data_IF_670186035061
#
_entry.id   IF_670186035061
#
_cell.length_a   1.000
_cell.length_b   1.000
_cell.length_c   1.000
_cell.angle_alpha   90.00
_cell.angle_beta   90.00
_cell.angle_gamma   90.00
#
_symmetry.space_group_name_H-M   'P 1'
#
loop_
_entity.id
_entity.type
_entity.pdbx_description
1 polymer ?
#
# COMPACT_ATOMS: atom_id res chain seq x y z
N UNK A 1 2.95 -33.29 -5.77
CA UNK A 1 4.06 -32.87 -5.07
C UNK A 1 5.29 -34.03 -5.22
N UNK A 2 6.08 -33.14 -6.09
CA UNK A 2 7.58 -34.68 -6.49
C UNK A 2 8.23 -34.74 -5.23
N UNK A 3 7.98 -36.09 -4.33
CA UNK A 3 8.82 -36.16 -3.24
C UNK A 3 10.19 -36.83 -3.74
N UNK A 4 11.26 -35.68 -3.16
CA UNK A 4 12.58 -35.84 -3.52
C UNK A 4 13.13 -36.88 -2.67
N UNK A 5 13.60 -37.95 -3.07
CA UNK A 5 14.71 -39.47 -2.61
C UNK A 5 15.20 -38.44 -1.75
N UNK A 6 16.05 -39.20 -0.05
CA UNK A 6 17.05 -39.05 0.65
C UNK A 6 18.08 -39.36 -0.42
N UNK A 7 19.25 -38.66 0.16
CA UNK A 7 20.94 -39.02 -0.42
C UNK A 7 21.15 -41.12 0.02
N UNK A 8 21.74 -41.23 -0.95
CA UNK A 8 21.66 -42.80 -0.61
C UNK A 8 22.85 -42.86 0.44
N UNK A 9 22.73 -44.02 1.39
CA UNK A 9 23.24 -44.01 2.69
C UNK A 9 24.14 -45.20 2.84
N UNK A 10 24.18 -45.89 1.91
CA UNK A 10 25.06 -47.06 1.62
C UNK A 10 25.90 -47.60 0.94
N UNK A 11 26.16 -46.51 -0.03
CA UNK A 11 27.16 -46.22 -1.05
C UNK A 11 28.56 -45.07 -0.81
N UNK A 12 29.49 -45.16 -0.92
CA UNK A 12 30.67 -43.95 -0.66
C UNK A 12 30.59 -43.31 -1.93
N UNK A 13 30.52 -42.01 -1.55
CA UNK A 13 30.35 -40.76 -2.72
C UNK A 13 31.89 -41.05 -3.92
N UNK A 14 32.55 -41.31 -3.57
CA UNK A 14 34.03 -41.64 -4.54
C UNK A 14 34.00 -43.01 -4.40
N UNK A 15 34.23 -43.58 -5.25
CA UNK A 15 35.26 -44.85 -5.35
C UNK A 15 36.74 -44.58 -6.18
N UNK A 16 37.63 -45.13 -5.78
CA UNK A 16 39.02 -44.94 -5.71
C UNK A 16 39.36 -46.19 -6.48
N UNK A 17 40.03 -46.12 -7.60
CA UNK A 17 40.81 -47.30 -8.71
C UNK A 17 41.92 -47.23 -7.71
N UNK A 18 41.92 -48.43 -7.37
CA UNK A 18 43.44 -49.12 -6.33
C UNK A 18 44.47 -49.21 -7.31
N UNK A 19 44.60 -49.11 -9.05
CA UNK A 19 45.28 -49.30 -10.16
C UNK A 19 46.03 -48.02 -10.40
N UNK A 20 45.04 -46.72 -10.26
CA UNK A 20 44.93 -45.81 -10.74
C UNK A 20 45.04 -44.69 -9.82
N UNK A 21 44.73 -44.99 -8.69
CA UNK A 21 44.50 -43.86 -7.55
C UNK A 21 43.80 -42.84 -7.65
N UNK A 22 43.04 -42.77 -8.92
CA UNK A 22 42.27 -42.14 -9.39
C UNK A 22 40.45 -41.97 -8.61
N UNK A 23 40.10 -41.48 -7.71
CA UNK A 23 39.05 -40.77 -7.48
C UNK A 23 37.94 -40.50 -8.78
N UNK A 24 36.96 -41.59 -9.09
CA UNK A 24 35.22 -40.57 -8.98
C UNK A 24 34.25 -40.85 -8.47
N UNK A 25 33.20 -40.57 -9.04
CA UNK A 25 31.81 -39.96 -8.11
C UNK A 25 31.07 -41.58 -8.51
N UNK A 26 30.79 -41.99 -7.43
CA UNK A 26 30.21 -43.49 -7.43
C UNK A 26 28.69 -43.06 -8.15
N UNK A 27 28.42 -44.04 -9.56
CA UNK A 27 27.48 -43.61 -10.17
C UNK A 27 25.69 -43.24 -8.96
N UNK A 28 25.88 -44.04 -8.73
CA UNK A 28 24.48 -43.74 -7.78
C UNK A 28 24.13 -42.36 -6.42
N UNK A 29 25.49 -42.09 -6.28
CA UNK A 29 26.02 -40.62 -5.91
C UNK A 29 25.31 -39.51 -7.29
N UNK A 30 26.23 -40.08 -8.69
CA UNK A 30 26.30 -39.01 -9.63
C UNK A 30 24.65 -38.83 -9.92
N UNK A 31 23.81 -40.01 -10.34
CA UNK A 31 22.87 -39.63 -10.25
C UNK A 31 21.46 -39.18 -9.39
N UNK A 32 21.93 -39.10 -8.29
CA UNK A 32 21.46 -38.43 -6.90
C UNK A 32 21.23 -36.72 -6.97
N UNK A 33 22.97 -36.36 -6.92
CA UNK A 33 23.05 -34.96 -7.47
C UNK A 33 22.65 -34.45 -8.67
N UNK A 34 22.89 -35.14 -9.86
CA UNK A 34 21.98 -34.58 -10.98
C UNK A 34 20.20 -34.39 -10.74
N UNK A 35 19.81 -35.57 -10.01
CA UNK A 35 18.25 -35.29 -10.26
C UNK A 35 17.99 -33.90 -8.36
N UNK A 36 18.88 -33.82 -8.07
CA UNK A 36 18.69 -32.97 -7.05
C UNK A 36 18.73 -31.48 -7.70
N UNK A 37 19.95 -31.30 -8.88
CA UNK A 37 19.88 -29.88 -9.47
C UNK A 37 19.02 -29.99 -10.66
N UNK A 38 18.55 -31.11 -11.06
CA UNK A 38 16.72 -30.95 -11.73
C UNK A 38 15.93 -29.89 -10.93
N UNK A 39 15.47 -30.70 -9.56
CA UNK A 39 14.99 -30.26 -8.42
C UNK A 39 15.18 -28.63 -8.82
N UNK A 40 15.94 -28.48 -8.35
CA UNK A 40 16.37 -27.01 -7.41
C UNK A 40 16.55 -26.13 -9.27
N UNK A 41 16.38 -26.73 -9.98
CA UNK A 41 16.57 -25.75 -11.05
C UNK A 41 14.55 -25.40 -11.79
N UNK A 42 14.35 -26.59 -11.49
CA UNK A 42 12.73 -26.57 -11.68
C UNK A 42 11.68 -25.72 -10.91
N UNK A 43 12.49 -25.50 -9.63
CA UNK A 43 12.07 -25.00 -8.65
C UNK A 43 11.70 -23.41 -8.45
N UNK A 44 12.66 -22.89 -9.66
CA UNK A 44 12.73 -21.89 -9.55
C UNK A 44 13.76 -21.29 -8.60
N UNK A 45 14.41 -21.75 -7.98
CA UNK A 45 15.58 -21.93 -7.45
C UNK A 45 16.68 -21.63 -7.81
N UNK A 46 16.92 -20.57 -9.32
CA UNK A 46 17.97 -19.90 -9.86
C UNK A 46 18.11 -18.74 -9.48
N UNK A 47 19.28 -18.05 -8.85
CA UNK A 47 19.93 -17.07 -7.78
C UNK A 47 19.37 -15.78 -8.69
N UNK A 48 18.72 -15.77 -9.34
CA UNK A 48 18.23 -14.14 -10.31
C UNK A 48 17.16 -13.59 -10.53
N UNK A 49 15.75 -14.58 -10.14
CA UNK A 49 14.34 -14.85 -10.45
C UNK A 49 13.41 -14.87 -9.74
N UNK A 50 14.03 -14.94 -8.57
CA UNK A 50 12.57 -15.40 -7.83
C UNK A 50 11.79 -14.22 -7.78
N UNK A 51 10.74 -13.89 -8.19
CA UNK A 51 9.81 -13.11 -8.46
C UNK A 51 9.58 -12.87 -6.88
N UNK A 52 9.29 -12.10 -5.95
CA UNK A 52 8.80 -11.71 -5.03
C UNK A 52 7.71 -12.57 -4.65
N UNK A 53 6.21 -11.88 -5.81
CA UNK A 53 4.71 -12.29 -5.82
C UNK A 53 4.70 -13.82 -6.02
N UNK A 54 5.63 -14.36 -6.42
CA UNK A 54 5.23 -15.88 -6.28
C UNK A 54 6.11 -16.76 -5.94
N UNK A 55 6.18 -16.09 -4.44
CA UNK A 55 7.31 -16.99 -3.91
C UNK A 55 5.90 -17.44 -2.72
N UNK A 56 5.47 -18.98 -2.29
CA UNK A 56 4.95 -19.16 -1.35
C UNK A 56 5.04 -18.82 0.35
N UNK A 57 4.02 -18.42 0.71
CA UNK A 57 4.21 -17.78 2.08
C UNK A 57 4.22 -16.48 2.74
N UNK A 58 4.34 -15.60 1.94
CA UNK A 58 4.64 -14.14 1.57
C UNK A 58 3.13 -13.82 2.19
N UNK A 59 1.99 -14.46 2.05
CA UNK A 59 0.96 -14.39 2.69
C UNK A 59 0.64 -14.15 4.30
N UNK A 60 1.01 -12.92 4.79
CA UNK A 60 0.78 -12.76 6.35
C UNK A 60 -0.64 -12.67 6.73
N UNK A 61 -1.39 -13.13 7.32
CA UNK A 61 -2.72 -13.73 8.49
C UNK A 61 -3.78 -14.35 7.76
N UNK A 62 -4.54 -14.11 7.61
CA UNK A 62 -5.84 -15.09 6.54
C UNK A 62 -5.44 -15.07 4.98
N UNK A 63 -6.62 -16.26 4.88
CA UNK A 63 -6.32 -15.99 3.19
C UNK A 63 -7.24 -14.96 2.45
N UNK A 64 -6.06 -14.55 1.91
CA UNK A 64 -6.65 -12.94 0.80
C UNK A 64 -5.42 -12.06 1.62
N UNK A 65 -5.31 -11.72 2.79
CA UNK A 65 -4.79 -10.87 3.47
C UNK A 65 -3.30 -10.71 3.24
N UNK A 66 -3.13 -9.82 2.02
CA UNK A 66 -1.69 -9.34 1.44
C UNK A 66 -0.78 -8.41 2.44
N UNK A 67 0.08 -8.50 3.61
CA UNK A 67 0.99 -7.45 3.88
C UNK A 67 1.50 -6.62 2.81
N UNK A 68 1.06 -6.19 1.65
CA UNK A 68 2.05 -5.83 1.42
C UNK A 68 0.92 -4.58 0.25
N UNK A 69 1.29 -3.59 0.28
CA UNK A 69 0.62 -2.53 -0.09
C UNK A 69 0.09 -2.69 -1.52
N UNK A 70 -1.37 -2.64 -1.94
CA UNK A 70 -1.77 -3.05 -3.10
C UNK A 70 -1.26 -1.70 -4.26
N UNK A 71 -1.06 -1.38 -5.27
CA UNK A 71 -0.89 -0.48 -6.49
C UNK A 71 -1.67 0.95 -5.68
N UNK A 72 -2.80 0.72 -5.52
CA UNK A 72 -3.57 1.77 -4.37
C UNK A 72 -3.31 2.69 -3.15
N UNK A 73 -3.16 1.38 -2.63
CA UNK A 73 -2.56 1.68 -1.58
C UNK A 73 -1.11 2.51 -1.24
N UNK A 74 -0.23 2.03 -2.17
CA UNK A 74 0.92 2.21 -2.60
C UNK A 74 0.73 3.93 -3.16
N UNK A 75 0.07 4.23 -4.19
CA UNK A 75 -0.36 5.03 -4.56
C UNK A 75 -0.74 6.22 -3.89
N UNK A 76 -1.58 5.94 -2.21
CA UNK A 76 -2.17 6.88 -1.65
C UNK A 76 -1.38 7.04 -0.40
N UNK A 77 -0.05 6.09 -0.10
CA UNK A 77 1.36 6.42 0.93
C UNK A 77 2.44 7.21 0.06
N UNK A 78 1.87 7.20 -1.29
CA UNK A 78 3.05 8.11 -1.73
C UNK A 78 2.56 9.48 -2.12
N UNK A 79 1.56 10.00 -2.32
CA UNK A 79 0.70 10.86 -2.65
C UNK A 79 0.00 11.72 -1.20
N UNK A 80 1.56 12.17 -0.32
CA UNK A 80 1.12 13.57 -0.11
C UNK A 80 1.39 14.30 -1.30
N UNK A 81 0.79 13.86 -2.53
CA UNK A 81 0.68 15.31 -3.67
C UNK A 81 0.08 16.15 -2.91
N UNK A 82 0.81 17.05 -2.42
CA UNK A 82 -0.12 18.60 -2.26
C UNK A 82 -0.80 19.32 -3.47
N UNK A 83 -1.93 18.51 -3.37
CA UNK A 83 -2.37 19.32 -4.81
C UNK A 83 -2.32 21.52 -4.83
N UNK A 84 -2.72 21.67 -5.64
CA UNK A 84 -2.80 23.05 -5.92
C UNK A 84 -4.08 23.64 -5.01
N UNK A 85 -3.64 24.76 -4.67
CA UNK A 85 -5.37 25.80 -3.85
C UNK A 85 -6.07 26.09 -4.47
N UNK A 86 -7.04 25.04 -4.89
CA UNK A 86 -8.37 25.16 -5.47
C UNK A 86 -9.65 26.23 -4.82
N UNK A 87 -9.98 26.99 -5.96
CA UNK A 87 -11.36 27.82 -5.49
C UNK A 87 -12.77 27.39 -5.37
N UNK A 88 -13.09 27.62 -4.12
CA UNK A 88 -14.85 26.97 -3.93
C UNK A 88 -15.63 28.41 -4.06
N UNK A 89 -16.34 27.94 -4.78
CA UNK A 89 -17.50 28.96 -5.11
C UNK A 89 -18.71 29.25 -4.57
N UNK A 90 -18.98 29.78 -3.40
CA UNK A 90 -20.37 29.59 -2.80
C UNK A 90 -21.84 29.30 -3.78
N UNK A 91 -22.67 29.24 -3.68
CA UNK A 91 -23.43 29.59 -4.71
C UNK A 91 -24.90 29.87 -4.19
N UNK A 92 -24.64 30.16 -2.88
CA UNK A 92 -26.03 30.57 -2.03
C UNK A 92 -25.83 30.70 -0.95
N UNK A 93 -26.01 31.12 0.09
CA UNK A 93 -26.73 31.19 1.45
C UNK A 93 -27.66 30.81 2.45
N UNK A 94 -27.50 29.66 3.14
CA UNK A 94 -26.24 29.42 3.64
C UNK A 94 -25.19 28.27 2.79
N UNK A 95 -24.05 28.38 2.60
CA UNK A 95 -23.00 27.41 1.47
C UNK A 95 -22.95 26.03 2.53
N UNK A 96 -22.54 24.98 2.19
CA UNK A 96 -22.21 23.79 2.70
C UNK A 96 -21.22 22.98 1.79
N UNK A 97 -20.05 23.13 2.19
CA UNK A 97 -18.95 22.25 1.75
C UNK A 97 -18.47 20.84 2.34
N UNK A 98 -18.50 20.30 1.47
CA UNK A 98 -18.69 18.66 1.83
C UNK A 98 -16.67 18.00 1.76
N UNK A 99 -16.15 17.42 2.99
CA UNK A 99 -15.10 16.92 2.36
C UNK A 99 -15.58 15.26 1.86
N UNK A 100 -15.28 14.83 1.16
CA UNK A 100 -15.51 14.45 0.43
C UNK A 100 -14.52 12.94 -0.35
N UNK A 101 -13.60 13.61 0.32
CA UNK A 101 -11.91 12.67 -0.28
C UNK A 101 -11.78 12.10 1.41
N UNK A 102 -10.52 11.37 1.18
CA UNK A 102 -10.02 10.11 2.42
C UNK A 102 -9.11 10.94 3.24
N UNK A 103 -8.77 12.16 2.89
CA UNK A 103 -7.76 12.74 3.66
C UNK A 103 -8.92 14.13 4.48
N UNK A 104 -7.73 14.57 5.50
CA UNK A 104 -7.93 16.13 6.13
C UNK A 104 -7.72 17.13 5.24
N UNK A 105 -8.88 18.14 4.96
CA UNK A 105 -8.74 19.28 3.99
C UNK A 105 -9.00 20.02 5.09
N UNK A 106 -8.16 21.78 4.58
CA UNK A 106 -8.57 22.70 5.24
C UNK A 106 -9.38 23.71 4.32
N UNK A 107 -10.18 24.28 4.51
CA UNK A 107 -10.67 25.50 3.93
C UNK A 107 -10.29 26.68 4.61
N UNK A 108 -10.51 27.58 3.87
CA UNK A 108 -9.77 28.84 3.88
C UNK A 108 -11.31 30.07 3.97
N UNK A 109 -11.77 30.60 4.76
CA UNK A 109 -12.95 31.48 4.88
C UNK A 109 -12.60 32.71 4.82
N UNK A 110 -12.48 33.94 3.70
CA UNK A 110 -12.15 35.20 4.00
C UNK A 110 -12.62 35.93 3.31
N UNK A 111 -12.98 37.28 4.04
CA UNK A 111 -14.12 38.51 3.10
C UNK A 111 -15.37 38.21 3.27
N UNK A 112 -15.77 39.18 2.60
CA UNK A 112 -17.26 39.46 2.54
C UNK A 112 -18.21 39.63 3.53
N UNK A 113 -19.49 39.28 3.86
CA UNK A 113 -20.21 39.71 5.35
C UNK A 113 -20.50 37.97 6.03
N UNK A 114 -19.51 36.99 6.43
CA UNK A 114 -20.14 36.17 7.23
C UNK A 114 -21.07 36.46 8.21
N UNK A 115 -22.29 35.78 8.80
CA UNK A 115 -22.60 35.55 9.88
C UNK A 115 -22.52 34.38 10.31
N UNK A 116 -22.18 33.25 10.39
CA UNK A 116 -21.46 32.15 10.78
C UNK A 116 -21.16 31.15 9.89
N UNK A 117 -19.96 30.66 10.76
CA UNK A 117 -19.52 29.26 10.34
C UNK A 117 -19.73 28.11 11.28
N UNK A 118 -20.40 27.02 10.45
CA UNK A 118 -20.06 25.52 11.26
C UNK A 118 -19.37 24.30 10.60
N UNK A 119 -19.21 23.90 11.90
CA UNK A 119 -18.50 22.63 11.41
C UNK A 119 -19.92 21.35 12.02
N UNK A 120 -19.86 20.62 11.16
CA UNK A 120 -20.93 19.31 10.82
C UNK A 120 -20.74 18.27 10.37
N UNK A 121 -21.03 17.05 11.19
CA UNK A 121 -20.79 16.15 10.46
C UNK A 121 -22.35 15.34 11.45
N UNK A 122 -22.68 13.48 9.99
CA UNK A 122 -23.47 13.34 10.29
C UNK A 122 -25.01 14.37 10.61
N UNK A 123 -25.00 15.27 9.51
CA UNK A 123 -26.26 15.67 9.98
C UNK A 123 -26.03 17.01 11.14
N UNK A 124 -25.29 16.94 12.46
CA UNK A 124 -25.23 17.75 13.15
C UNK A 124 -24.15 19.14 12.96
N UNK A 125 -25.00 20.01 13.12
CA UNK A 125 -23.53 21.50 12.91
C UNK A 125 -23.17 22.07 14.17
N UNK A 126 -22.14 22.73 14.91
CA UNK A 126 -21.86 23.12 15.52
C UNK A 126 -21.05 24.43 15.16
N UNK A 127 -21.58 25.92 15.88
CA UNK A 127 -20.84 27.04 15.52
C UNK A 127 -19.47 27.04 16.12
N UNK A 128 -18.43 27.77 15.04
CA UNK A 128 -16.92 27.73 15.25
C UNK A 128 -16.89 28.87 16.26
N UNK A 129 -17.63 30.57 16.59
CA UNK A 129 -17.77 31.21 16.87
C UNK A 129 -16.75 32.43 16.36
N UNK A 130 -16.04 31.84 15.02
CA UNK A 130 -15.58 32.68 14.29
C UNK A 130 -16.36 32.73 12.69
N UNK A 131 -15.99 34.33 12.14
CA UNK A 131 -16.60 34.31 10.76
C UNK A 131 -15.38 34.29 9.39
N UNK A 132 -14.22 33.91 9.93
CA UNK A 132 -13.52 34.03 9.02
C UNK A 132 -12.08 33.00 9.69
N UNK A 133 -11.24 32.09 8.36
CA UNK A 133 -10.51 31.62 9.30
C UNK A 133 -10.09 30.18 8.23
N UNK A 134 -8.85 29.56 8.54
CA UNK A 134 -8.81 28.56 8.20
C UNK A 134 -9.60 27.13 9.18
N UNK A 135 -10.09 26.22 8.27
CA UNK A 135 -11.19 25.42 9.44
C UNK A 135 -10.42 24.10 8.64
N UNK A 136 -9.79 22.93 9.57
CA UNK A 136 -9.96 21.54 9.08
C UNK A 136 -10.93 20.77 9.16
N UNK A 137 -11.40 20.12 8.23
CA UNK A 137 -12.45 19.40 7.49
C UNK A 137 -11.71 17.92 7.78
N UNK A 138 -12.16 16.79 8.20
CA UNK A 138 -11.42 15.30 8.30
C UNK A 138 -12.89 14.64 7.53
N UNK A 139 -12.34 13.41 6.48
CA UNK A 139 -13.41 13.05 5.84
C UNK A 139 -14.96 12.74 6.21
N UNK A 140 -16.10 13.23 5.44
CA UNK A 140 -17.10 13.53 5.99
C UNK A 140 -17.54 14.69 6.86
N UNK A 141 -16.44 15.53 6.73
CA UNK A 141 -17.28 16.86 7.30
C UNK A 141 -17.51 18.11 6.73
N UNK A 142 -18.35 18.88 7.12
CA UNK A 142 -19.66 19.77 6.49
C UNK A 142 -18.78 20.92 7.07
N UNK A 143 -18.32 21.96 6.13
CA UNK A 143 -18.50 23.49 6.33
C UNK A 143 -18.93 24.43 5.87
N UNK A 144 -20.48 24.19 6.56
CA UNK A 144 -21.54 25.56 6.32
C UNK A 144 -21.39 27.02 6.70
N UNK A 145 -21.57 27.81 5.54
CA UNK A 145 -21.08 29.50 5.98
C UNK A 145 -22.68 30.38 5.66
N UNK A 146 -22.78 30.74 6.18
CA UNK A 146 -23.61 31.62 6.60
C UNK A 146 -23.09 33.17 5.86
N UNK A 147 -23.97 33.96 4.77
CA UNK A 147 -23.28 35.17 4.57
C UNK A 147 -24.16 35.93 3.96
N UNK A 148 -24.44 37.13 4.29
CA UNK A 148 -24.53 38.61 3.29
C UNK A 148 -24.17 38.94 2.13
N UNK A 149 -22.99 38.77 2.11
CA UNK A 149 -21.89 39.25 0.83
C UNK A 149 -20.88 37.86 0.86
N UNK A 150 -20.83 37.00 -0.19
CA UNK A 150 -20.25 35.89 -0.27
C UNK A 150 -18.79 36.11 -0.05
N UNK A 151 -17.97 35.16 0.36
CA UNK A 151 -16.56 35.14 1.35
C UNK A 151 -16.02 34.53 0.07
N UNK A 152 -14.75 35.02 0.17
CA UNK A 152 -13.43 34.52 -1.14
C UNK A 152 -13.35 32.70 0.07
N UNK A 153 -13.29 31.54 -0.39
CA UNK A 153 -13.22 30.45 -0.11
C UNK A 153 -12.51 29.54 -0.70
N UNK A 154 -11.07 28.84 -0.40
CA UNK A 154 -9.66 28.59 -1.05
C UNK A 154 -9.80 26.79 -0.43
N UNK A 155 -9.88 25.64 -0.80
CA UNK A 155 -9.57 24.63 -0.57
C UNK A 155 -7.75 24.15 -0.64
N UNK A 156 -7.15 23.66 0.69
CA UNK A 156 -5.98 23.46 0.98
C UNK A 156 -5.82 22.16 0.89
N UNK A 157 -5.74 20.86 0.44
CA UNK A 157 -5.70 19.86 0.52
C UNK A 157 -4.35 19.36 1.34
N UNK A 158 -4.39 18.33 2.02
CA UNK A 158 -3.18 17.90 3.09
C UNK A 158 -2.90 16.48 2.74
#
# INVERSE_FOLDING_TARGET
MATFEPPPTYAEVVVVDDKTQKGRFNPIWLKWFLKLVTVLTNSGATSGSVQHNSTGGLQGGTANQYYHLTASEHANVNIRNLAALSTITPSGSPYSYSNATDYDEDVIVRGGTVTAVEVGRGGSYESVGVTAGMFRLSPGDVLRVTYAVAPTMRLVPR
#
